data_IF_871175903359
#
_entry.id   IF_871175903359
#
_cell.length_a   1.000
_cell.length_b   1.000
_cell.length_c   1.000
_cell.angle_alpha   90.00
_cell.angle_beta   90.00
_cell.angle_gamma   90.00
#
_symmetry.space_group_name_H-M   'P 1'
#
loop_
_entity.id
_entity.type
_entity.pdbx_description
1 polymer ?
#
# COMPACT_ATOMS: atom_id res chain seq x y z
N UNK A 1 -4.35 -57.25 51.93
CA UNK A 1 -4.59 -56.49 51.02
C UNK A 1 -3.82 -56.83 49.09
N UNK A 2 -4.35 -56.93 48.16
CA UNK A 2 -3.19 -57.49 46.94
C UNK A 2 -3.19 -56.67 46.42
N UNK A 3 -2.22 -56.55 45.97
CA UNK A 3 -1.70 -55.02 45.11
C UNK A 3 -2.12 -55.80 43.48
N UNK A 4 -3.23 -55.43 42.60
CA UNK A 4 -3.63 -55.44 41.16
C UNK A 4 -2.43 -54.61 40.52
N UNK A 5 -1.20 -55.59 40.17
CA UNK A 5 -0.56 -55.09 39.34
C UNK A 5 -1.57 -54.89 37.93
N UNK A 6 -1.22 -53.55 37.72
CA UNK A 6 -1.89 -53.09 36.49
C UNK A 6 -0.95 -54.22 35.44
N UNK A 7 -1.49 -55.00 34.10
CA UNK A 7 -0.56 -55.31 33.13
C UNK A 7 -0.59 -54.49 31.94
N UNK A 8 0.03 -53.23 31.84
CA UNK A 8 0.00 -52.83 30.77
C UNK A 8 0.44 -53.45 29.63
N UNK A 9 -0.94 -53.21 28.20
CA UNK A 9 -0.49 -54.11 27.14
C UNK A 9 0.51 -53.98 26.47
N UNK A 10 1.38 -55.12 26.28
CA UNK A 10 2.59 -55.28 25.00
C UNK A 10 2.06 -54.73 24.31
N UNK A 11 2.46 -53.70 23.80
CA UNK A 11 2.01 -52.65 22.19
C UNK A 11 2.52 -51.09 22.86
N UNK A 12 1.74 -50.58 23.82
CA UNK A 12 1.27 -49.49 24.20
C UNK A 12 2.36 -48.49 23.79
N UNK A 13 3.44 -48.98 24.25
CA UNK A 13 4.61 -47.88 24.20
C UNK A 13 4.96 -47.66 21.99
N UNK A 14 5.18 -49.05 21.83
CA UNK A 14 5.19 -48.69 20.14
C UNK A 14 3.77 -47.53 19.67
N UNK A 15 2.67 -47.99 20.10
CA UNK A 15 1.61 -46.85 19.79
C UNK A 15 1.80 -45.71 20.08
N UNK A 16 2.21 -45.29 21.80
CA UNK A 16 2.40 -44.02 22.05
C UNK A 16 3.77 -43.17 21.33
N UNK A 17 4.91 -44.38 21.38
CA UNK A 17 5.86 -43.66 19.91
C UNK A 17 5.49 -42.99 18.83
N UNK A 18 4.66 -44.25 17.96
CA UNK A 18 4.07 -43.80 16.60
C UNK A 18 2.87 -42.66 16.55
N UNK A 19 2.25 -41.92 17.67
CA UNK A 19 1.31 -41.54 18.06
C UNK A 19 1.98 -39.56 18.11
N UNK A 20 3.47 -40.30 19.00
CA UNK A 20 4.26 -38.89 19.24
C UNK A 20 4.87 -38.64 17.92
N UNK A 21 5.85 -39.07 16.83
CA UNK A 21 6.26 -39.27 15.93
C UNK A 21 5.23 -38.20 14.46
N UNK A 22 3.64 -38.81 14.53
CA UNK A 22 2.66 -38.13 13.81
C UNK A 22 2.21 -36.97 14.13
N UNK A 23 2.59 -36.56 15.56
CA UNK A 23 1.92 -35.73 15.90
C UNK A 23 3.42 -34.21 15.80
N UNK A 24 4.59 -34.72 16.08
CA UNK A 24 5.95 -33.79 15.75
C UNK A 24 5.98 -33.56 13.86
N UNK A 25 5.75 -34.50 13.13
CA UNK A 25 5.64 -34.56 11.68
C UNK A 25 3.92 -33.33 11.38
N UNK A 26 3.29 -33.72 12.25
CA UNK A 26 1.74 -32.57 11.91
C UNK A 26 2.06 -31.41 11.76
N UNK A 27 2.80 -30.95 13.54
CA UNK A 27 3.14 -29.59 13.89
C UNK A 27 4.67 -29.12 13.31
N UNK A 28 5.43 -29.65 12.48
CA UNK A 28 6.30 -29.27 11.23
C UNK A 28 5.66 -28.82 10.16
N UNK A 29 5.06 -30.08 9.64
CA UNK A 29 3.86 -29.34 8.50
C UNK A 29 3.18 -28.33 8.47
N UNK A 30 2.74 -28.20 9.20
CA UNK A 30 2.08 -26.54 9.92
C UNK A 30 3.01 -25.66 9.88
N UNK A 31 4.16 -25.83 11.01
CA UNK A 31 5.13 -24.75 10.35
C UNK A 31 5.92 -24.19 9.04
N UNK A 32 5.63 -25.30 8.70
CA UNK A 32 6.20 -25.14 7.31
C UNK A 32 5.23 -23.94 6.58
N UNK A 33 4.27 -24.67 6.04
CA UNK A 33 3.09 -24.14 5.49
C UNK A 33 3.09 -22.54 6.21
N UNK A 34 2.95 -22.28 7.22
CA UNK A 34 3.39 -20.82 7.67
C UNK A 34 4.08 -19.87 7.47
N UNK A 35 5.12 -20.98 7.10
CA UNK A 35 6.44 -20.19 6.78
C UNK A 35 6.24 -19.77 5.42
N UNK A 36 5.84 -20.53 4.22
CA UNK A 36 4.94 -20.80 2.74
C UNK A 36 4.42 -19.62 2.91
N UNK A 37 3.28 -19.50 3.64
CA UNK A 37 2.61 -18.42 3.38
C UNK A 37 2.76 -17.13 3.51
N UNK A 38 4.04 -16.60 5.30
CA UNK A 38 4.40 -15.51 5.24
C UNK A 38 5.53 -15.33 4.12
N UNK A 39 5.92 -16.42 3.08
CA UNK A 39 6.92 -16.06 1.93
C UNK A 39 6.31 -15.64 0.98
N UNK A 40 5.50 -16.69 0.71
CA UNK A 40 4.74 -15.64 -0.51
C UNK A 40 3.75 -14.69 -0.43
N UNK A 41 3.32 -13.90 0.81
CA UNK A 41 2.74 -12.61 1.30
C UNK A 41 4.34 -11.67 1.13
N UNK A 42 5.34 -11.95 1.38
CA UNK A 42 6.30 -11.24 1.26
C UNK A 42 6.53 -10.83 -0.34
N UNK A 43 6.63 -11.88 -1.26
CA UNK A 43 6.47 -12.31 -2.50
C UNK A 43 5.81 -10.99 -3.34
N UNK A 44 4.54 -11.32 -3.03
CA UNK A 44 3.44 -10.37 -3.35
C UNK A 44 3.58 -8.82 -3.18
N UNK A 45 3.57 -8.61 -2.03
CA UNK A 45 3.88 -7.50 -1.60
C UNK A 45 5.33 -7.01 -2.41
N UNK A 46 6.69 -7.39 -2.53
CA UNK A 46 7.43 -7.05 -3.08
C UNK A 46 7.16 -6.72 -4.67
N UNK A 47 6.73 -7.85 -5.31
CA UNK A 47 5.91 -7.72 -6.50
C UNK A 47 5.02 -6.37 -7.05
N UNK A 48 4.48 -6.17 -5.48
CA UNK A 48 3.33 -5.01 -5.54
C UNK A 48 4.11 -3.46 -5.74
N UNK A 49 5.18 -3.92 -4.84
CA UNK A 49 6.01 -2.46 -4.78
C UNK A 49 6.98 -2.44 -6.00
N UNK A 50 7.40 -3.06 -6.23
CA UNK A 50 8.16 -3.44 -7.89
C UNK A 50 7.14 -2.60 -9.09
N UNK A 51 6.04 -3.12 -9.09
CA UNK A 51 4.70 -2.08 -10.01
C UNK A 51 4.38 -1.18 -9.60
N UNK A 52 4.23 -0.83 -8.16
CA UNK A 52 3.87 0.65 -7.92
C UNK A 52 5.46 1.43 -7.86
N UNK A 53 6.20 1.03 -8.15
CA UNK A 53 7.54 2.08 -8.07
C UNK A 53 7.51 2.20 -9.64
N UNK A 54 7.50 1.57 -10.43
CA UNK A 54 7.31 2.15 -11.88
C UNK A 54 6.75 3.60 -12.39
N UNK A 55 4.81 3.61 -11.37
CA UNK A 55 4.10 4.14 -12.24
C UNK A 55 4.57 5.85 -11.01
N UNK A 56 5.27 5.05 -9.42
CA UNK A 56 5.87 5.90 -8.44
C UNK A 56 6.66 7.38 -9.40
N UNK A 57 7.65 6.48 -9.86
CA UNK A 57 8.60 7.21 -10.69
C UNK A 57 8.04 8.21 -12.10
N UNK A 58 6.76 7.57 -12.72
CA UNK A 58 6.38 8.43 -13.59
C UNK A 58 5.55 9.76 -12.93
N UNK A 59 5.03 9.21 -11.76
CA UNK A 59 4.11 10.30 -10.88
C UNK A 59 5.28 11.67 -10.70
N UNK A 60 6.44 11.22 -10.23
CA UNK A 60 7.49 12.26 -9.48
C UNK A 60 8.03 12.61 -11.16
N UNK A 61 8.10 11.98 -12.34
CA UNK A 61 9.00 13.11 -13.15
C UNK A 61 7.76 13.66 -13.60
N UNK A 62 6.47 13.54 -13.82
CA UNK A 62 5.29 14.32 -14.25
C UNK A 62 5.29 15.64 -13.04
N UNK A 63 5.43 15.26 -11.97
CA UNK A 63 5.03 16.40 -10.62
C UNK A 63 6.51 17.21 -10.84
N UNK A 64 7.56 16.60 -10.90
CA UNK A 64 9.03 17.55 -11.44
C UNK A 64 8.58 18.64 -12.76
N UNK A 65 8.37 17.62 -14.11
CA UNK A 65 8.10 18.41 -15.09
C UNK A 65 6.83 19.90 -15.00
N UNK A 66 6.05 19.39 -14.11
CA UNK A 66 4.51 20.63 -14.03
C UNK A 66 5.44 21.49 -12.89
N UNK A 67 5.97 21.50 -11.96
CA UNK A 67 6.78 22.26 -11.00
C UNK A 67 7.87 23.39 -11.60
N UNK A 68 8.27 23.06 -12.85
CA UNK A 68 9.33 23.25 -13.63
C UNK A 68 8.39 24.31 -14.33
N UNK A 69 7.81 24.03 -14.72
CA UNK A 69 6.53 24.81 -15.66
C UNK A 69 6.28 26.37 -15.07
N UNK A 70 5.68 27.43 -16.20
CA UNK A 70 5.35 28.64 -15.47
C UNK A 70 4.21 28.54 -15.02
N UNK A 71 3.07 27.47 -15.99
CA UNK A 71 1.68 27.26 -15.41
C UNK A 71 1.57 26.02 -14.33
N UNK A 72 2.38 25.63 -14.03
CA UNK A 72 2.49 24.66 -12.79
C UNK A 72 3.17 25.38 -11.32
N UNK A 73 3.80 26.09 -11.86
CA UNK A 73 3.97 27.03 -10.47
C UNK A 73 3.07 28.47 -10.26
N UNK A 74 2.54 29.13 -10.83
CA UNK A 74 1.23 29.69 -11.24
C UNK A 74 0.09 28.88 -10.09
N UNK A 75 -0.48 27.40 -10.72
CA UNK A 75 -1.25 26.82 -10.32
C UNK A 75 -0.88 26.48 -8.88
N UNK A 76 -0.09 26.21 -8.50
CA UNK A 76 1.06 25.77 -7.09
C UNK A 76 1.09 27.19 -6.10
N UNK A 77 1.20 28.37 -6.95
CA UNK A 77 0.93 29.30 -5.92
C UNK A 77 -0.62 30.13 -5.73
N UNK A 78 -1.38 29.62 -6.69
CA UNK A 78 -2.69 30.24 -6.43
C UNK A 78 -3.37 28.68 -5.97
N UNK A 79 -2.37 28.01 -5.26
CA UNK A 79 -3.22 26.33 -4.91
C UNK A 79 -4.32 26.49 -3.72
N UNK A 80 -5.89 26.16 -4.25
CA UNK A 80 -6.92 26.79 -3.27
C UNK A 80 -6.78 26.48 -1.75
N UNK A 81 -6.51 27.32 -0.60
CA UNK A 81 -6.54 26.33 1.19
C UNK A 81 -7.54 26.23 1.12
N UNK A 82 -8.88 26.13 0.81
CA UNK A 82 -10.18 26.46 0.95
C UNK A 82 -10.95 24.80 0.69
N UNK A 83 -10.08 24.35 -0.67
CA UNK A 83 -9.68 22.87 -0.24
C UNK A 83 -8.95 22.09 1.31
N UNK A 84 -9.84 21.85 2.50
CA UNK A 84 -9.49 21.53 3.99
C UNK A 84 -8.66 20.24 3.66
N UNK A 85 -8.22 19.86 2.47
CA UNK A 85 -6.94 18.98 2.42
C UNK A 85 -5.56 19.01 1.72
N UNK A 86 -5.70 20.43 1.12
CA UNK A 86 -4.02 20.58 0.64
C UNK A 86 -3.20 21.23 1.84
N UNK A 87 -1.91 20.96 1.21
CA UNK A 87 -1.14 21.76 2.57
C UNK A 87 -0.78 23.84 1.80
N UNK A 88 -0.65 24.28 2.42
CA UNK A 88 -0.67 26.13 1.80
C UNK A 88 -0.08 25.96 0.49
N UNK A 89 -0.69 26.05 -0.16
CA UNK A 89 0.02 26.27 -1.75
C UNK A 89 0.43 24.99 -2.37
N UNK A 90 -0.72 24.37 -2.84
CA UNK A 90 -0.53 23.16 -3.68
C UNK A 90 -1.77 22.86 -4.53
N UNK A 91 -1.99 21.33 -5.65
CA UNK A 91 -2.54 21.56 -6.63
C UNK A 91 -2.53 20.02 -6.58
N UNK A 92 -4.05 19.80 -6.07
CA UNK A 92 -4.69 17.69 -6.31
C UNK A 92 -4.83 17.92 -7.64
N UNK A 93 -4.04 16.49 -7.92
CA UNK A 93 -4.19 15.84 -9.54
C UNK A 93 -5.17 14.52 -9.82
N UNK A 94 -5.42 14.09 -8.54
CA UNK A 94 -5.88 12.56 -8.53
C UNK A 94 -6.62 12.36 -7.46
N UNK A 95 -8.22 12.62 -7.52
CA UNK A 95 -8.79 12.33 -6.40
C UNK A 95 -10.15 10.70 -6.96
N UNK A 96 -9.32 10.04 -7.36
CA UNK A 96 -9.99 8.85 -8.09
C UNK A 96 -10.01 7.92 -7.27
N UNK A 97 -11.61 7.39 -7.17
CA UNK A 97 -11.99 5.74 -6.05
C UNK A 97 -11.99 4.90 -7.10
N UNK A 98 -10.60 3.73 -6.30
CA UNK A 98 -10.16 2.98 -7.17
C UNK A 98 -10.99 1.50 -6.73
N UNK A 99 -12.04 1.20 -7.34
CA UNK A 99 -12.74 -0.47 -6.98
C UNK A 99 -12.14 -1.36 -6.18
N UNK A 100 -12.67 -1.21 -4.90
CA UNK A 100 -11.82 -2.06 -3.73
C UNK A 100 -10.57 -1.53 -3.12
N UNK A 101 -10.61 -0.35 -3.69
CA UNK A 101 -9.00 -0.08 -2.64
C UNK A 101 -9.74 1.49 -1.92
N UNK A 102 -9.24 1.49 -0.51
CA UNK A 102 -9.28 2.92 0.08
C UNK A 102 -8.89 4.07 -0.55
N UNK A 103 -9.85 5.07 -0.65
CA UNK A 103 -9.44 5.91 -1.67
C UNK A 103 -7.98 7.27 -0.88
N UNK A 104 -7.62 7.55 -1.35
CA UNK A 104 -5.99 7.96 -1.72
C UNK A 104 -6.24 9.27 -2.51
N UNK A 105 -6.03 10.48 -2.31
CA UNK A 105 -5.83 11.99 -2.91
C UNK A 105 -4.56 12.04 -3.26
N UNK A 106 -3.52 12.28 -4.34
CA UNK A 106 -2.42 12.75 -4.88
C UNK A 106 -2.26 14.23 -5.09
N UNK A 107 -1.42 15.12 -4.93
CA UNK A 107 -1.52 15.95 -5.01
C UNK A 107 0.06 16.63 -5.00
N UNK A 108 0.49 17.78 -6.08
CA UNK A 108 2.24 17.84 -5.52
C UNK A 108 1.95 19.78 -5.56
N UNK A 109 2.86 20.02 -4.71
CA UNK A 109 3.35 21.20 -4.04
C UNK A 109 5.05 22.21 -4.58
N UNK A 110 5.05 23.20 -3.51
CA UNK A 110 7.05 23.31 -4.20
C UNK A 110 7.72 22.48 -3.51
N UNK A 111 7.48 21.83 -2.18
CA UNK A 111 7.75 20.49 -1.79
C UNK A 111 7.89 19.07 -2.51
N UNK A 112 7.19 18.88 -3.34
CA UNK A 112 7.10 17.75 -3.88
C UNK A 112 5.94 17.17 -4.16
N UNK A 113 5.89 15.79 -4.29
CA UNK A 113 4.68 14.79 -4.48
C UNK A 113 3.99 14.69 -2.95
N UNK A 114 2.48 14.53 -2.52
CA UNK A 114 2.02 14.44 -1.31
C UNK A 114 1.28 13.47 -1.72
N UNK A 115 0.20 12.78 -0.74
CA UNK A 115 -0.58 12.01 -0.58
C UNK A 115 -1.78 12.14 0.46
N UNK A 116 -3.16 11.76 0.18
CA UNK A 116 -4.32 12.38 1.10
C UNK A 116 -4.99 10.67 1.39
N UNK A 117 -5.29 10.44 2.49
CA UNK A 117 -6.63 9.64 2.88
C UNK A 117 -7.98 10.17 3.18
N UNK A 118 -9.13 9.77 3.27
CA UNK A 118 -10.23 10.03 3.32
C UNK A 118 -10.24 9.68 4.78
N UNK A 119 -10.72 10.92 5.73
CA UNK A 119 -11.12 10.89 7.08
C UNK A 119 -10.65 11.98 8.26
N UNK A 120 -11.63 12.33 9.00
CA UNK A 120 -11.55 13.48 10.27
C UNK A 120 -10.25 13.26 10.18
N UNK A 121 -9.12 14.32 10.15
CA UNK A 121 -7.75 14.81 10.99
C UNK A 121 -6.67 13.91 10.08
N UNK A 122 -7.34 13.85 8.96
CA UNK A 122 -6.20 13.55 7.83
C UNK A 122 -5.86 14.80 7.07
N UNK A 123 -4.42 14.35 7.30
CA UNK A 123 -3.36 15.38 6.57
C UNK A 123 -3.11 14.83 5.74
N UNK A 124 -1.99 15.75 4.73
CA UNK A 124 -1.21 15.37 3.51
C UNK A 124 0.01 14.72 3.92
N UNK A 125 0.20 13.80 3.38
CA UNK A 125 1.79 12.96 3.64
C UNK A 125 2.38 13.56 2.24
N UNK A 126 3.50 14.09 2.91
CA UNK A 126 4.97 14.47 1.93
C UNK A 126 5.85 13.23 1.57
N UNK A 127 5.58 13.18 0.53
CA UNK A 127 6.72 12.41 0.38
C UNK A 127 7.90 12.73 -0.54
N UNK A 128 9.06 11.86 -0.19
CA UNK A 128 10.64 12.33 -0.80
C UNK A 128 10.82 11.63 -1.75
N UNK A 129 10.54 10.72 -2.09
CA UNK A 129 10.85 9.33 -3.04
C UNK A 129 9.69 8.77 -3.46
N UNK A 130 9.51 8.52 -5.00
CA UNK A 130 8.73 7.52 -5.62
C UNK A 130 9.37 6.22 -4.85
N UNK A 131 10.20 5.88 -4.55
CA UNK A 131 9.97 4.84 -3.34
C UNK A 131 8.80 4.96 -1.84
N UNK A 132 9.06 5.23 -1.48
CA UNK A 132 8.27 5.89 -0.45
C UNK A 132 6.93 6.14 -0.60
N UNK A 133 6.46 6.69 -2.18
CA UNK A 133 4.99 6.55 -2.48
C UNK A 133 4.39 5.23 -2.75
N UNK A 134 5.31 4.56 -3.59
CA UNK A 134 5.28 3.16 -3.72
C UNK A 134 4.96 2.23 -2.52
N UNK A 135 5.60 2.32 -1.57
CA UNK A 135 5.30 1.90 0.11
C UNK A 135 4.03 2.36 0.85
N UNK A 136 3.95 4.29 0.87
CA UNK A 136 2.70 4.12 1.24
C UNK A 136 1.12 3.85 0.36
N UNK A 137 1.11 4.30 -1.02
CA UNK A 137 0.02 3.90 -1.86
C UNK A 137 -0.04 2.89 -2.75
N UNK A 138 -1.18 2.11 -2.70
CA UNK A 138 -1.48 1.01 -3.38
C UNK A 138 -0.75 1.25 -4.99
N UNK A 139 -0.32 0.10 -5.38
CA UNK A 139 -0.01 0.56 -6.91
C UNK A 139 -1.17 0.53 -8.02
N UNK A 140 -2.41 -0.27 -7.50
CA UNK A 140 -3.52 -0.20 -8.46
C UNK A 140 -4.10 1.71 -8.63
N UNK A 141 -3.96 2.67 -7.10
CA UNK A 141 -4.16 3.98 -7.60
C UNK A 141 -3.26 4.65 -7.97
N UNK A 142 -1.41 4.15 -8.15
CA UNK A 142 -0.59 4.79 -9.11
C UNK A 142 -0.88 4.62 -10.33
N UNK A 143 -1.38 3.34 -10.29
CA UNK A 143 -1.65 2.68 -12.21
C UNK A 143 -2.66 3.69 -12.54
N UNK A 144 -3.68 4.06 -11.55
CA UNK A 144 -5.14 4.77 -11.94
C UNK A 144 -4.41 6.19 -12.45
N UNK A 145 -3.89 6.83 -11.23
CA UNK A 145 -3.37 8.27 -11.76
C UNK A 145 -2.38 8.73 -12.78
N UNK A 146 -1.38 7.44 -13.20
CA UNK A 146 -0.56 7.72 -13.88
C UNK A 146 -1.54 7.67 -15.13
N UNK A 147 -2.47 7.04 -15.77
CA UNK A 147 -3.77 6.86 -16.28
C UNK A 147 -4.23 8.46 -16.83
N UNK A 148 -4.30 8.69 -15.49
CA UNK A 148 -4.95 9.85 -15.41
C UNK A 148 -3.95 11.30 -16.09
N UNK A 149 -2.87 11.19 -15.76
CA UNK A 149 -1.39 12.08 -16.38
C UNK A 149 -1.30 11.68 -17.50
N UNK A 150 -1.43 10.27 -18.24
CA UNK A 150 -1.18 10.13 -19.69
C UNK A 150 -2.02 10.74 -20.81
N UNK A 151 -3.71 10.38 -19.77
CA UNK A 151 -5.13 10.82 -20.74
C UNK A 151 -5.76 11.89 -20.85
N UNK A 152 -4.66 13.20 -19.67
CA UNK A 152 -5.20 14.47 -19.26
C UNK A 152 -6.24 14.52 -18.49
N UNK A 153 -7.14 13.92 -17.93
CA UNK A 153 -7.67 13.50 -16.87
C UNK A 153 -6.98 14.58 -15.48
N UNK A 154 -6.39 14.89 -15.26
CA UNK A 154 -5.74 15.19 -14.43
C UNK A 154 -5.75 16.81 -14.40
N UNK A 155 -5.97 17.26 -15.54
CA UNK A 155 -6.51 18.83 -16.14
C UNK A 155 -7.94 19.23 -15.86
N UNK A 156 -8.68 18.04 -16.02
CA UNK A 156 -10.20 18.05 -15.08
C UNK A 156 -10.14 18.41 -13.58
N UNK A 157 -9.32 17.64 -12.93
CA UNK A 157 -9.24 16.87 -11.41
C UNK A 157 -8.97 18.46 -10.95
N UNK A 158 -7.74 18.82 -11.91
CA UNK A 158 -6.87 20.14 -11.12
C UNK A 158 -8.13 21.64 -11.49
N UNK A 159 -8.72 21.74 -12.58
CA UNK A 159 -9.76 22.58 -13.33
C UNK A 159 -11.00 22.54 -12.05
N UNK A 160 -11.93 21.47 -11.34
CA UNK A 160 -12.53 21.23 -10.68
C UNK A 160 -11.87 21.57 -9.00
N UNK A 161 -10.52 21.63 -8.97
CA UNK A 161 -10.30 22.01 -7.58
C UNK A 161 -9.99 23.90 -7.51
N UNK A 162 -9.98 24.52 -8.71
CA UNK A 162 -10.60 25.96 -8.50
C UNK A 162 -11.82 26.83 -9.05
N UNK A 163 -12.71 25.38 -9.28
CA UNK A 163 -14.45 26.28 -9.13
C UNK A 163 -14.80 26.25 -8.38
N UNK A 164 -15.74 27.57 -7.71
CA UNK A 164 -16.12 27.62 -6.92
C UNK A 164 -17.05 27.35 -6.66
#
# INVERSE_FOLDING_TARGET
>A
MSEEKFAVPKGLGRFANKLHEAMIEEEEAAERQRQEEIWRRKEVRMRNREAGLQYAQAIFTWALQFRSSETGKKLIQVGHPLVSYARENGVFFFDGDVVGKAWRGLGVDNGGVWWKANGCGCHPMSVSSPEELAEQVDAAILACACTWIQDGRVWKCIKDCFAD
#
